data_IF_496936493791
#
_entry.id   IF_496936493791
#
_cell.length_a   1.000
_cell.length_b   1.000
_cell.length_c   1.000
_cell.angle_alpha   90.00
_cell.angle_beta   90.00
_cell.angle_gamma   90.00
#
_symmetry.space_group_name_H-M   'P 1'
#
loop_
_entity.id
_entity.type
_entity.pdbx_description
1 polymer ?
#
# COMPACT_ATOMS: atom_id res chain seq x y z
N UNK A 1 8.41 -10.03 0.96
CA UNK A 1 8.11 -8.91 2.71
C UNK A 1 6.51 -8.57 1.72
N UNK A 2 5.47 -8.80 3.79
CA UNK A 2 3.83 -9.14 3.51
C UNK A 2 3.57 -7.89 4.39
N UNK A 3 2.84 -7.11 4.21
CA UNK A 3 2.24 -5.87 5.02
C UNK A 3 1.11 -5.30 4.52
N UNK A 4 0.20 -5.26 5.50
CA UNK A 4 -0.86 -4.82 5.38
C UNK A 4 -1.24 -3.11 5.62
N UNK A 5 -1.51 -2.92 4.33
CA UNK A 5 -1.84 -1.05 4.21
C UNK A 5 -3.59 -1.05 4.38
N UNK A 6 -3.51 0.16 4.31
CA UNK A 6 -5.07 0.96 4.18
C UNK A 6 -5.57 1.14 3.01
N UNK A 7 -6.45 0.79 2.43
CA UNK A 7 -7.00 1.23 1.05
C UNK A 7 -6.80 2.42 0.61
N UNK A 8 -7.24 3.14 1.51
CA UNK A 8 -7.35 4.93 1.87
C UNK A 8 -6.02 5.53 2.41
N UNK A 9 -4.35 5.15 1.98
CA UNK A 9 -3.18 5.93 2.28
C UNK A 9 -3.59 7.43 1.99
N UNK A 10 -2.95 8.03 3.12
CA UNK A 10 -2.89 9.76 2.97
C UNK A 10 -1.19 9.87 2.47
N UNK A 11 -0.64 8.99 2.61
CA UNK A 11 0.96 9.01 2.37
C UNK A 11 1.58 7.84 1.49
N UNK A 12 2.64 8.14 0.78
CA UNK A 12 3.44 7.16 0.27
C UNK A 12 3.21 5.76 0.66
N UNK A 13 3.26 4.61 1.23
CA UNK A 13 3.76 3.28 1.44
C UNK A 13 4.86 3.09 0.85
N UNK A 14 5.50 2.58 2.02
CA UNK A 14 6.98 1.88 1.25
C UNK A 14 6.90 0.93 2.17
N UNK A 15 7.93 -0.25 1.42
CA UNK A 15 8.24 -1.61 1.72
C UNK A 15 9.12 -1.18 2.75
N UNK A 16 9.08 -1.96 4.09
CA UNK A 16 9.70 -1.57 5.39
C UNK A 16 11.07 -2.15 5.38
N UNK A 17 11.57 -3.45 4.36
CA UNK A 17 12.53 -3.79 3.76
C UNK A 17 13.68 -3.24 2.77
N UNK A 18 12.58 -3.09 1.85
CA UNK A 18 13.76 -2.73 0.37
C UNK A 18 13.00 -1.37 0.05
N UNK A 19 12.56 -0.10 0.74
CA UNK A 19 12.31 1.23 0.58
C UNK A 19 11.12 0.72 -1.05
N UNK A 20 11.16 -0.09 -1.43
CA UNK A 20 9.81 -0.03 -2.93
C UNK A 20 8.84 0.64 -2.79
N UNK A 21 8.20 1.54 -3.42
CA UNK A 21 6.70 2.31 -3.34
C UNK A 21 5.82 0.71 -3.78
N UNK A 22 4.78 0.45 -2.46
CA UNK A 22 4.06 -0.15 -1.87
C UNK A 22 2.58 0.44 -2.70
N UNK A 23 2.24 1.60 -2.23
CA UNK A 23 0.98 2.24 -2.45
C UNK A 23 1.08 3.75 -2.60
N UNK A 24 1.19 4.52 -3.42
CA UNK A 24 0.53 5.88 -3.78
C UNK A 24 -0.58 6.77 -3.17
N UNK A 25 -0.52 7.39 -2.27
CA UNK A 25 -1.92 8.76 -2.13
C UNK A 25 -2.17 9.26 -3.47
N UNK A 26 -3.85 8.73 -3.02
CA UNK A 26 -4.81 9.60 -4.52
C UNK A 26 -6.06 10.00 -3.85
N UNK A 27 -6.61 10.84 -4.81
CA UNK A 27 -7.93 11.39 -4.24
C UNK A 27 -8.90 10.52 -4.26
N UNK A 28 -8.88 9.92 -2.90
CA UNK A 28 -9.63 8.30 -2.77
C UNK A 28 -8.92 7.16 -2.41
N UNK A 29 -9.33 5.84 -2.85
CA UNK A 29 -8.60 4.61 -2.34
C UNK A 29 -7.22 5.35 -2.99
N UNK A 30 -6.02 4.91 -2.94
CA UNK A 30 -4.84 4.99 -2.60
C UNK A 30 -4.14 3.99 -4.20
N UNK A 31 -3.22 3.60 -4.48
CA UNK A 31 -2.95 3.08 -5.93
C UNK A 31 -2.04 1.82 -5.66
N UNK A 32 -2.36 1.18 -5.61
CA UNK A 32 -1.58 -0.06 -4.79
C UNK A 32 -1.15 -0.91 -6.25
N UNK A 33 0.89 -1.10 -5.74
CA UNK A 33 1.36 -0.89 -7.06
C UNK A 33 2.19 -2.48 -6.37
N UNK A 34 1.76 -2.77 -5.44
CA UNK A 34 2.00 -4.59 -4.96
C UNK A 34 1.27 -5.53 -5.26
N UNK A 35 0.83 -6.83 -5.20
CA UNK A 35 0.43 -7.74 -5.09
C UNK A 35 -0.50 -8.05 -4.05
N UNK A 36 -1.63 -8.14 -3.87
CA UNK A 36 -2.82 -8.60 -2.92
C UNK A 36 -2.91 -9.20 -3.17
N UNK A 37 -2.36 -10.15 -1.64
CA UNK A 37 -2.55 -11.44 -1.34
C UNK A 37 -4.15 -11.83 -0.76
N UNK A 38 -4.79 -10.90 0.11
CA UNK A 38 -5.42 -10.68 1.07
C UNK A 38 -6.51 -9.61 1.28
N UNK A 39 -7.98 -9.12 1.41
CA UNK A 39 -8.89 -8.05 1.70
C UNK A 39 -8.55 -8.67 3.16
N UNK A 40 -8.56 -7.41 3.94
CA UNK A 40 -9.00 -7.62 5.52
C UNK A 40 -9.80 -6.82 5.85
N UNK A 41 -11.36 -7.10 6.28
CA UNK A 41 -12.56 -6.07 6.11
C UNK A 41 -12.71 -5.79 7.76
#
# INVERSE_FOLDING_TARGET
>A
NEQIIFDRAAMVVKCRICDSILAEPQGGKADIKAEILEVLG
#
